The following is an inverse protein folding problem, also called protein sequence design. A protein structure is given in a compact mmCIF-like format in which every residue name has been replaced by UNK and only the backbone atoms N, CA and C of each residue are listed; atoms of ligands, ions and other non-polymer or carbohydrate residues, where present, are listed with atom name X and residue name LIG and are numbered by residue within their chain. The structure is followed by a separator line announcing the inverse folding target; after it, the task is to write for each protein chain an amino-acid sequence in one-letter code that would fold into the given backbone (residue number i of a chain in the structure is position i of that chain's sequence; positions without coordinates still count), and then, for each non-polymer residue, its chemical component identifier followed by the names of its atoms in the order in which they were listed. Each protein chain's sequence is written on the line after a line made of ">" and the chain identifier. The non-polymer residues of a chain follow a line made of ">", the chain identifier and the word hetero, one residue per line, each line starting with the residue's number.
data_IF_642766230535
#
_entry.id   IF_642766230535
#
_cell.length_a   1.000
_cell.length_b   1.000
_cell.length_c   1.000
_cell.angle_alpha   90.00
_cell.angle_beta   90.00
_cell.angle_gamma   90.00
#
_symmetry.space_group_name_H-M   'P 1'
#
loop_
_entity.id
_entity.type
_entity.pdbx_description
1 polymer ?
#
# COMPACT_ATOMS: atom_id res chain seq x y z
N UNK A 1 -42.05 31.34 43.35
CA UNK A 1 -43.30 30.52 42.27
C UNK A 1 -41.80 30.47 41.13
N UNK A 2 -40.80 31.91 40.47
CA UNK A 2 -39.95 31.77 40.30
C UNK A 2 -38.28 31.03 40.03
N UNK A 3 -38.18 31.19 41.15
CA UNK A 3 -36.90 29.26 41.90
C UNK A 3 -37.24 28.15 41.22
N UNK A 4 -38.06 27.54 40.69
CA UNK A 4 -39.08 26.43 40.51
C UNK A 4 -38.28 26.44 39.00
N UNK A 5 -38.90 27.75 38.39
CA UNK A 5 -38.57 27.73 36.70
C UNK A 5 -37.40 27.76 36.27
N UNK A 6 -36.58 28.01 37.36
CA UNK A 6 -35.01 28.26 37.51
C UNK A 6 -34.70 27.08 37.35
N UNK A 7 -34.82 26.10 38.18
CA UNK A 7 -33.99 25.09 38.46
C UNK A 7 -34.10 24.08 37.21
N UNK A 8 -35.79 23.95 36.61
CA UNK A 8 -35.95 23.31 35.55
C UNK A 8 -35.52 23.19 34.01
N UNK A 9 -35.17 24.62 34.26
CA UNK A 9 -34.06 25.40 33.25
C UNK A 9 -32.29 24.91 33.02
N UNK A 10 -31.81 25.07 34.52
CA UNK A 10 -30.52 24.56 34.81
C UNK A 10 -30.64 23.51 34.42
N UNK A 11 -31.08 22.52 34.99
CA UNK A 11 -31.36 20.59 34.94
C UNK A 11 -31.42 20.60 33.40
N UNK A 12 -32.21 20.67 32.83
CA UNK A 12 -32.41 20.90 31.27
C UNK A 12 -31.05 21.26 29.96
N UNK A 13 -30.08 22.58 30.64
CA UNK A 13 -29.27 23.25 30.15
C UNK A 13 -27.84 22.12 30.70
N UNK A 14 -27.98 21.75 31.49
CA UNK A 14 -26.70 20.77 32.36
C UNK A 14 -26.84 19.66 31.56
N UNK A 15 -28.17 18.73 31.29
CA UNK A 15 -28.42 17.92 30.42
C UNK A 15 -28.10 17.79 29.25
N UNK A 16 -28.20 18.97 28.54
CA UNK A 16 -28.10 18.83 27.04
C UNK A 16 -26.20 19.52 26.90
N UNK A 17 -25.74 20.29 27.91
CA UNK A 17 -24.01 20.06 27.60
C UNK A 17 -23.81 19.22 28.27
N UNK A 18 -24.28 18.08 28.85
CA UNK A 18 -23.72 16.59 29.02
C UNK A 18 -23.39 15.70 28.02
N UNK A 19 -24.75 16.35 27.25
CA UNK A 19 -24.92 15.19 26.02
C UNK A 19 -24.06 15.74 25.10
N UNK A 20 -24.02 16.88 24.73
CA UNK A 20 -22.99 17.36 23.88
C UNK A 20 -21.55 17.04 24.22
N UNK A 21 -21.29 16.71 25.48
CA UNK A 21 -19.91 16.94 25.45
C UNK A 21 -19.27 14.89 25.09
N UNK A 22 -20.59 14.47 25.61
CA UNK A 22 -20.56 13.12 25.85
C UNK A 22 -20.22 12.44 23.82
N UNK A 23 -21.32 13.57 22.91
CA UNK A 23 -21.38 13.15 22.13
C UNK A 23 -19.73 13.65 20.87
N UNK A 24 -19.27 14.70 21.88
CA UNK A 24 -17.96 15.16 21.25
C UNK A 24 -16.59 14.23 21.31
N UNK A 25 -16.78 13.58 22.45
CA UNK A 25 -16.32 12.55 23.12
C UNK A 25 -16.62 11.06 22.68
N UNK A 26 -17.57 10.83 22.04
CA UNK A 26 -17.54 10.00 21.02
C UNK A 26 -17.13 9.82 19.87
N UNK A 27 -17.01 11.02 19.04
CA UNK A 27 -17.04 11.40 17.65
C UNK A 27 -15.51 11.52 17.65
N UNK A 28 -14.63 11.90 19.10
CA UNK A 28 -13.05 11.88 19.16
C UNK A 28 -12.67 10.81 19.07
N UNK A 29 -13.48 9.63 20.02
CA UNK A 29 -12.84 8.34 20.02
C UNK A 29 -12.94 7.82 18.74
N UNK A 30 -14.10 7.57 17.83
CA UNK A 30 -14.75 7.08 16.74
C UNK A 30 -13.26 7.64 15.71
N UNK A 31 -12.87 8.95 15.63
CA UNK A 31 -11.85 9.40 14.55
C UNK A 31 -11.03 8.92 15.00
N UNK A 32 -10.14 8.65 16.27
CA UNK A 32 -9.25 7.93 16.56
C UNK A 32 -9.29 6.62 16.21
N UNK A 33 -10.22 5.55 16.34
CA UNK A 33 -10.30 4.44 15.98
C UNK A 33 -10.21 4.08 14.80
N UNK A 34 -10.67 5.14 13.48
CA UNK A 34 -10.47 4.91 12.09
C UNK A 34 -8.96 5.35 11.93
N UNK A 35 -8.48 6.07 12.72
CA UNK A 35 -6.89 6.13 11.80
C UNK A 35 -6.37 4.68 12.65
N UNK A 36 -6.22 4.05 13.58
CA UNK A 36 -5.56 2.90 14.05
C UNK A 36 -6.39 1.90 13.12
N UNK A 37 -7.63 1.84 12.65
CA UNK A 37 -7.77 1.20 11.85
C UNK A 37 -7.04 0.86 10.34
N UNK A 38 -6.97 2.24 9.62
CA UNK A 38 -6.13 2.34 8.53
C UNK A 38 -4.57 2.22 8.55
N UNK A 39 -4.03 2.49 9.84
CA UNK A 39 -2.80 1.97 9.96
C UNK A 39 -2.52 0.98 9.97
N UNK A 40 -3.42 -0.26 10.78
CA UNK A 40 -3.40 -1.37 10.67
C UNK A 40 -3.22 -2.28 9.37
N UNK A 41 -4.47 -2.08 8.93
CA UNK A 41 -4.82 -1.93 7.32
C UNK A 41 -3.64 -2.16 6.46
N UNK A 42 -2.88 -0.81 6.28
CA UNK A 42 -2.10 -0.15 5.49
C UNK A 42 -0.72 -1.33 6.21
N UNK A 43 -0.73 -1.51 7.92
CA UNK A 43 0.27 -2.93 8.00
C UNK A 43 0.60 -4.23 7.47
N UNK A 44 -1.06 -4.59 7.42
CA UNK A 44 -1.11 -5.77 6.75
C UNK A 44 -1.19 -5.56 5.28
N UNK A 45 -1.47 -4.92 4.29
CA UNK A 45 -0.94 -4.94 3.17
C UNK A 45 0.41 -4.81 2.74
N UNK A 46 1.07 -4.45 3.65
CA UNK A 46 2.51 -4.14 3.83
C UNK A 46 3.40 -5.59 3.59
N UNK A 47 2.66 -6.37 4.36
CA UNK A 47 2.81 -8.05 4.37
C UNK A 47 2.64 -8.63 3.19
N UNK A 48 1.85 -8.53 2.51
CA UNK A 48 1.20 -8.73 1.10
C UNK A 48 2.25 -8.10 -0.26
N UNK A 49 3.33 -8.72 -0.75
CA UNK A 49 4.34 -8.50 -1.68
C UNK A 49 3.11 -9.10 -3.08
N UNK A 50 2.34 -8.00 -3.77
CA UNK A 50 2.33 -8.05 -5.43
C UNK A 50 3.17 -7.57 -6.40
N UNK A 51 3.02 -8.35 -7.38
CA UNK A 51 3.75 -7.47 -8.46
C UNK A 51 2.88 -6.29 -9.08
N UNK A 52 3.30 -5.11 -9.84
CA UNK A 52 2.73 -3.93 -10.10
C UNK A 52 2.85 -4.20 -11.66
N UNK A 53 3.14 -4.70 -12.18
CA UNK A 53 2.95 -5.20 -13.73
C UNK A 53 2.56 -6.67 -13.76
N UNK A 54 1.75 -7.27 -15.04
CA UNK A 54 1.76 -8.21 -15.69
C UNK A 54 2.76 -9.04 -16.09
N UNK A 55 3.22 -9.79 -15.54
CA UNK A 55 4.48 -10.58 -16.73
C UNK A 55 4.85 -11.87 -15.78
N UNK A 56 5.92 -12.64 -16.26
CA UNK A 56 6.46 -13.73 -15.78
C UNK A 56 7.42 -13.39 -14.49
N UNK A 57 7.45 -14.54 -13.77
CA UNK A 57 8.37 -14.32 -12.60
C UNK A 57 9.95 -15.03 -12.53
N UNK A 58 10.53 -13.95 -13.21
CA UNK A 58 12.15 -15.06 -13.93
C UNK A 58 12.65 -15.37 -12.71
N UNK A 59 12.84 -14.72 -11.56
CA UNK A 59 13.59 -15.27 -10.53
C UNK A 59 12.72 -15.03 -9.24
N UNK A 60 12.37 -15.83 -7.96
CA UNK A 60 11.96 -15.73 -6.87
C UNK A 60 13.05 -16.14 -5.61
N UNK A 61 13.65 -14.92 -5.10
CA UNK A 61 14.83 -15.27 -4.38
C UNK A 61 14.45 -15.85 -2.64
N UNK A 62 13.53 -15.91 -2.48
CA UNK A 62 12.58 -15.91 -1.34
C UNK A 62 11.50 -16.87 -1.41
N UNK A 63 11.04 -18.50 -0.82
CA UNK A 63 10.08 -18.64 -0.87
C UNK A 63 9.98 -19.90 0.04
N UNK A 64 10.55 -19.46 1.45
CA UNK A 64 10.86 -20.17 2.80
C UNK A 64 9.75 -19.49 3.98
N UNK A 65 9.02 -20.47 4.17
CA UNK A 65 8.05 -20.10 5.98
C UNK A 65 8.89 -19.69 6.58
N UNK A 66 9.24 -18.90 7.23
CA UNK A 66 9.55 -17.57 8.59
C UNK A 66 11.32 -17.61 8.01
N UNK A 67 11.84 -17.21 6.57
CA UNK A 67 12.76 -16.39 6.20
C UNK A 67 12.62 -14.90 6.61
N UNK A 68 13.32 -14.12 7.20
CA UNK A 68 13.92 -12.51 7.32
C UNK A 68 13.89 -11.83 5.74
N UNK A 69 12.94 -10.95 5.60
CA UNK A 69 13.57 -10.27 4.55
C UNK A 69 14.56 -8.55 5.49
N UNK A 70 15.33 -8.45 4.73
CA UNK A 70 15.93 -7.13 4.89
C UNK A 70 15.75 -5.98 3.97
N UNK A 71 15.42 -5.04 4.49
CA UNK A 71 15.56 -3.51 3.89
C UNK A 71 16.25 -3.63 2.95
N UNK A 72 15.72 -3.95 2.05
CA UNK A 72 16.70 -3.16 0.14
C UNK A 72 16.86 -4.23 -0.17
N UNK A 73 16.56 -5.97 -0.02
CA UNK A 73 16.75 -6.82 -0.78
C UNK A 73 15.75 -7.17 -1.67
N UNK A 74 16.35 -7.56 -3.02
CA UNK A 74 15.44 -8.00 -4.35
C UNK A 74 14.49 -9.50 -3.94
N UNK A 75 13.17 -9.48 -3.67
CA UNK A 75 12.78 -10.00 -3.47
C UNK A 75 11.88 -10.98 -4.94
N UNK A 76 12.12 -10.64 -5.88
CA UNK A 76 11.21 -10.71 -6.83
C UNK A 76 11.25 -10.10 -8.12
N UNK A 77 12.18 -11.00 -9.03
CA UNK A 77 12.43 -10.17 -10.25
C UNK A 77 11.23 -10.41 -11.52
N UNK A 78 10.67 -9.82 -12.16
CA UNK A 78 9.43 -9.71 -12.95
C UNK A 78 9.52 -9.30 -14.60
N UNK A 79 9.87 -10.20 -15.64
CA UNK A 79 9.58 -10.13 -17.04
C UNK A 79 8.02 -9.60 -17.32
N UNK A 80 8.15 -8.51 -17.84
CA UNK A 80 6.93 -8.24 -18.69
C UNK A 80 6.68 -8.97 -19.64
N UNK A 81 4.77 -9.40 -19.68
CA UNK A 81 4.66 -9.90 -20.67
C UNK A 81 4.37 -9.19 -22.06
N UNK A 82 4.13 -8.07 -22.50
CA UNK A 82 4.52 -7.16 -23.23
C UNK A 82 5.31 -6.56 -23.87
N UNK A 83 6.56 -6.50 -23.48
CA UNK A 83 7.68 -5.66 -23.58
C UNK A 83 8.50 -6.17 -25.53
N UNK A 84 8.77 -5.28 -25.86
CA UNK A 84 10.03 -5.90 -27.11
C UNK A 84 10.96 -6.93 -26.92
N UNK A 85 11.23 -7.51 -26.81
CA UNK A 85 12.24 -8.80 -26.91
C UNK A 85 13.66 -8.01 -27.28
N UNK A 86 14.31 -6.92 -26.81
CA UNK A 86 15.81 -6.52 -26.76
C UNK A 86 16.85 -7.49 -26.96
N UNK A 87 17.40 -8.28 -28.38
CA UNK A 87 18.86 -9.11 -28.23
C UNK A 87 19.77 -8.46 -28.54
N UNK A 88 20.86 -8.55 -27.55
CA UNK A 88 22.28 -8.14 -27.77
C UNK A 88 22.82 -9.47 -28.04
N UNK A 89 23.40 -9.15 -29.75
CA UNK A 89 24.10 -10.02 -29.63
C UNK A 89 25.56 -9.61 -29.99
N UNK A 90 26.62 -10.36 -29.45
CA UNK A 90 28.04 -9.91 -29.31
C UNK A 90 28.33 -10.27 -30.49
N UNK A 91 29.15 -9.23 -31.02
CA UNK A 91 30.17 -9.82 -32.32
C UNK A 91 31.28 -9.42 -32.52
N UNK A 92 32.53 -10.51 -32.91
CA UNK A 92 33.44 -10.27 -33.00
C UNK A 92 34.06 -9.42 -33.84
N UNK A 93 34.85 -8.37 -34.20
CA UNK A 93 35.08 -7.16 -34.32
C UNK A 93 34.90 -8.12 -35.79
N UNK A 94 35.92 -8.60 -36.60
CA UNK A 94 36.53 -9.53 -37.54
C UNK A 94 34.66 -9.58 -38.64
N UNK A 95 33.67 -9.71 -37.99
CA UNK A 95 32.55 -10.23 -38.27
C UNK A 95 31.34 -8.81 -38.36
N UNK A 96 32.11 -7.89 -38.19
CA UNK A 96 31.45 -6.76 -38.21
C UNK A 96 31.08 -6.49 -39.87
N UNK A 97 31.63 -6.56 -41.23
CA UNK A 97 31.15 -6.74 -42.36
C UNK A 97 29.95 -7.60 -43.07
N UNK A 98 29.31 -8.32 -41.73
CA UNK A 98 28.58 -9.61 -42.12
C UNK A 98 27.50 -8.90 -41.76
N UNK A 99 27.09 -7.92 -40.60
CA UNK A 99 25.57 -7.78 -40.00
C UNK A 99 24.92 -6.27 -40.51
N UNK A 100 23.92 -6.84 -40.98
CA UNK A 100 23.19 -5.52 -42.06
C UNK A 100 21.92 -5.27 -40.80
N UNK A 101 21.88 -3.95 -40.58
CA UNK A 101 20.37 -3.62 -39.92
C UNK A 101 18.99 -4.00 -40.57
N UNK A 102 18.37 -4.87 -39.95
CA UNK A 102 17.54 -5.20 -40.99
C UNK A 102 17.31 -7.25 -41.03
N UNK A 103 18.64 -7.23 -41.17
CA UNK A 103 18.47 -9.12 -41.64
C UNK A 103 18.04 -9.95 -40.61
N UNK A 104 16.91 -10.61 -40.29
CA UNK A 104 16.28 -11.45 -39.64
C UNK A 104 17.60 -13.05 -39.77
N UNK A 105 18.25 -13.36 -38.24
CA UNK A 105 18.74 -14.18 -38.04
C UNK A 105 17.84 -15.46 -38.00
N UNK A 106 17.99 -15.86 -39.02
CA UNK A 106 17.30 -17.62 -39.08
C UNK A 106 15.91 -17.65 -38.30
#
# INVERSE_FOLDING_TARGET
>A
LNEYAQRERDETLKFRRDAQEQMGKAEQEVARNRELMTQASDQARRTELQSPIDGQVKNLRFNTVGGVLKPGETVMEIVPANEKLIVEARLNPRDRGYVESGRAPW
#
